data_IF_806116073599
#
_entry.id   IF_806116073599
#
_cell.length_a   1.000
_cell.length_b   1.000
_cell.length_c   1.000
_cell.angle_alpha   90.00
_cell.angle_beta   90.00
_cell.angle_gamma   90.00
#
_symmetry.space_group_name_H-M   'P 1'
#
loop_
_entity.id
_entity.type
_entity.pdbx_description
1 polymer ?
#
# COMPACT_ATOMS: atom_id res chain seq x y z
N UNK A 1 23.65 24.69 -7.32
CA UNK A 1 22.50 25.29 -6.18
C UNK A 1 21.25 25.05 -6.35
N UNK A 2 20.60 23.86 -5.84
CA UNK A 2 19.49 23.55 -6.21
C UNK A 2 18.15 24.08 -5.24
N UNK A 3 17.78 25.47 -5.97
CA UNK A 3 16.71 25.99 -5.30
C UNK A 3 15.20 25.39 -5.14
N UNK A 4 15.24 25.38 -3.95
CA UNK A 4 13.99 24.43 -3.57
C UNK A 4 12.87 25.45 -3.47
N UNK A 5 12.20 26.17 -4.51
CA UNK A 5 10.86 26.82 -3.95
C UNK A 5 10.08 25.67 -3.68
N UNK A 6 9.46 26.08 -2.04
CA UNK A 6 8.77 25.33 -1.69
C UNK A 6 7.15 26.17 -2.35
N UNK A 7 6.30 25.71 -3.46
CA UNK A 7 5.36 26.04 -4.26
C UNK A 7 3.94 25.98 -2.60
N UNK A 8 3.20 26.89 -2.58
CA UNK A 8 2.66 27.34 -1.68
C UNK A 8 1.02 26.36 -2.45
N UNK A 9 0.65 25.68 -2.28
CA UNK A 9 -0.06 24.95 -3.35
C UNK A 9 -1.62 25.58 -3.11
N UNK A 10 -1.83 26.29 -2.07
CA UNK A 10 -2.95 27.36 -2.15
C UNK A 10 -3.04 28.29 -3.00
N UNK A 11 -1.80 29.18 -2.57
CA UNK A 11 -1.43 30.68 -3.88
C UNK A 11 -1.94 30.39 -5.55
N UNK A 12 -1.26 28.71 -5.84
CA UNK A 12 -1.69 28.20 -7.46
C UNK A 12 -3.12 28.24 -7.38
N UNK A 13 -3.81 27.81 -6.02
CA UNK A 13 -5.16 27.57 -6.64
C UNK A 13 -5.79 28.82 -6.28
N UNK A 14 -5.75 29.40 -5.46
CA UNK A 14 -6.91 30.64 -5.48
C UNK A 14 -5.88 31.50 -6.82
N UNK A 15 -4.73 31.80 -7.28
CA UNK A 15 -4.67 32.13 -8.14
C UNK A 15 -5.34 32.07 -9.55
N UNK A 16 -5.29 30.87 -9.53
CA UNK A 16 -5.99 29.94 -10.99
C UNK A 16 -7.59 29.65 -10.66
N UNK A 17 -8.28 29.66 -9.28
CA UNK A 17 -9.50 29.62 -9.23
C UNK A 17 -9.86 31.42 -8.23
N UNK A 18 -9.55 32.52 -8.47
CA UNK A 18 -10.18 33.46 -7.72
C UNK A 18 -11.47 33.41 -6.77
N UNK A 19 -12.24 32.47 -7.49
CA UNK A 19 -13.60 32.56 -6.50
C UNK A 19 -13.01 31.20 -4.98
N UNK A 20 -12.22 31.01 -5.01
CA UNK A 20 -11.65 30.16 -3.81
C UNK A 20 -11.28 31.17 -2.82
N UNK A 21 -10.77 32.14 -3.10
CA UNK A 21 -10.16 32.82 -2.28
C UNK A 21 -10.61 33.63 -1.05
N UNK A 22 -10.10 33.14 0.23
CA UNK A 22 -10.93 32.81 1.72
C UNK A 22 -11.66 32.05 1.88
N UNK A 23 -11.91 31.01 0.91
CA UNK A 23 -13.46 30.33 1.31
C UNK A 23 -12.14 28.27 1.13
N UNK A 24 -11.34 28.54 0.71
CA UNK A 24 -10.57 27.31 1.30
C UNK A 24 -10.09 27.23 2.53
N UNK A 25 -10.94 25.93 2.93
CA UNK A 25 -10.53 25.30 4.60
C UNK A 25 -9.37 24.32 4.22
N UNK A 26 -9.46 23.25 3.63
CA UNK A 26 -8.59 22.13 3.64
C UNK A 26 -7.75 22.00 2.19
N UNK A 27 -6.33 21.32 1.75
CA UNK A 27 -6.32 20.93 0.37
C UNK A 27 -5.87 19.84 1.10
N UNK A 28 -5.70 18.44 0.32
CA UNK A 28 -5.34 17.37 -0.15
C UNK A 28 -4.77 17.14 -1.36
N UNK A 29 -3.56 16.42 -1.70
CA UNK A 29 -3.07 16.40 -3.05
C UNK A 29 -3.73 14.83 -3.31
N UNK A 30 -4.18 14.64 -3.82
CA UNK A 30 -4.91 13.60 -4.13
C UNK A 30 -3.94 12.64 -5.16
N UNK A 31 -3.53 13.78 -6.29
CA UNK A 31 -2.67 12.57 -7.69
C UNK A 31 -1.41 14.24 -7.62
N UNK A 32 -0.09 13.33 -7.84
CA UNK A 32 0.80 14.39 -8.52
C UNK A 32 1.24 13.65 -9.43
N UNK A 33 1.83 13.96 -11.16
CA UNK A 33 2.45 13.34 -12.01
C UNK A 33 2.54 14.47 -12.88
N UNK A 34 4.02 14.23 -13.75
CA UNK A 34 4.59 14.59 -14.37
C UNK A 34 4.24 14.72 -15.80
N UNK A 35 3.81 16.01 -16.11
CA UNK A 35 3.59 16.12 -17.50
C UNK A 35 4.75 16.16 -18.23
N UNK A 36 5.23 15.60 -19.57
CA UNK A 36 6.64 16.03 -20.11
C UNK A 36 6.77 16.05 -21.70
N UNK A 37 4.65 16.02 -22.24
CA UNK A 37 4.50 16.00 -23.48
C UNK A 37 5.50 17.42 -24.55
N UNK A 38 5.29 18.74 -23.34
CA UNK A 38 5.86 19.61 -24.26
C UNK A 38 7.42 20.25 -23.76
N UNK A 39 8.30 19.31 -24.03
CA UNK A 39 9.43 19.38 -23.72
C UNK A 39 9.88 20.65 -24.69
N UNK A 40 10.95 21.44 -23.80
CA UNK A 40 11.52 21.38 -22.65
C UNK A 40 10.58 21.87 -21.19
N UNK A 41 9.03 22.19 -21.37
CA UNK A 41 8.70 22.73 -20.47
C UNK A 41 7.87 21.25 -19.58
N UNK A 42 9.04 20.93 -18.56
CA UNK A 42 8.02 19.63 -17.94
C UNK A 42 7.45 20.01 -16.90
N UNK A 43 6.20 19.89 -16.31
CA UNK A 43 5.21 20.27 -15.33
C UNK A 43 4.68 19.43 -14.36
N UNK A 44 4.63 19.53 -13.04
CA UNK A 44 3.83 18.63 -12.37
C UNK A 44 2.19 18.51 -12.45
N UNK A 45 1.66 17.66 -12.73
CA UNK A 45 0.43 17.88 -12.81
C UNK A 45 -0.93 17.55 -11.61
N UNK A 46 -1.42 18.23 -10.92
CA UNK A 46 -1.71 17.94 -9.94
C UNK A 46 -3.49 17.21 -9.59
N UNK A 47 -3.91 16.28 -9.26
CA UNK A 47 -5.12 16.84 -8.91
C UNK A 47 -5.54 16.93 -7.21
N UNK A 48 -6.01 17.51 -6.89
CA UNK A 48 -6.18 18.10 -5.76
C UNK A 48 -7.96 17.96 -5.19
N UNK A 49 -7.98 17.64 -3.83
CA UNK A 49 -9.10 17.70 -3.47
C UNK A 49 -9.84 19.03 -1.95
N UNK A 50 -10.60 19.70 -2.13
CA UNK A 50 -10.77 20.92 -1.72
C UNK A 50 -11.48 21.13 -0.99
N UNK A 51 -11.38 21.11 0.03
CA UNK A 51 -12.76 21.90 1.20
C UNK A 51 -13.07 22.80 0.89
N UNK A 52 -14.37 23.50 0.99
CA UNK A 52 -14.60 25.16 1.05
C UNK A 52 -15.95 25.02 1.91
N UNK A 53 -15.43 26.85 2.38
CA UNK A 53 -16.93 26.83 2.87
C UNK A 53 -17.66 27.31 2.24
N UNK A 54 -19.40 27.11 2.35
CA UNK A 54 -20.46 27.79 1.18
C UNK A 54 -20.49 27.15 -0.20
N UNK A 55 -19.91 25.74 0.00
CA UNK A 55 -19.34 24.93 -1.38
C UNK A 55 -20.39 25.05 -2.36
N UNK A 56 -21.69 25.02 -2.42
CA UNK A 56 -23.21 25.27 -3.04
C UNK A 56 -22.89 26.69 -4.28
N UNK A 57 -22.60 27.82 -3.52
CA UNK A 57 -22.31 28.86 -3.81
C UNK A 57 -20.67 28.71 -5.07
N UNK A 58 -19.84 28.17 -4.82
CA UNK A 58 -19.23 27.92 -4.74
C UNK A 58 -18.70 27.24 -5.99
N UNK A 59 -19.58 26.21 -6.32
CA UNK A 59 -19.93 25.28 -7.36
C UNK A 59 -20.60 26.06 -8.15
N UNK A 60 -21.34 27.08 -7.97
CA UNK A 60 -22.21 27.92 -8.85
C UNK A 60 -21.49 29.03 -9.87
N UNK A 61 -20.31 29.46 -8.87
CA UNK A 61 -19.10 29.83 -9.27
C UNK A 61 -18.35 29.63 -10.67
N UNK A 62 -18.00 28.13 -10.22
CA UNK A 62 -17.41 27.12 -10.63
C UNK A 62 -17.83 26.45 -11.96
N UNK A 63 -19.02 26.20 -12.13
CA UNK A 63 -19.62 25.55 -13.54
C UNK A 63 -19.12 25.35 -14.54
N UNK A 64 -19.04 26.67 -15.00
CA UNK A 64 -17.91 26.75 -16.17
C UNK A 64 -16.29 26.08 -16.28
N UNK A 65 -16.09 25.48 -14.97
CA UNK A 65 -14.52 25.26 -15.03
C UNK A 65 -14.49 23.76 -15.30
N UNK A 66 -14.48 23.34 -15.95
CA UNK A 66 -14.02 21.40 -16.55
C UNK A 66 -13.37 20.64 -16.34
N UNK A 67 -12.77 21.47 -15.25
CA UNK A 67 -11.27 20.94 -14.33
C UNK A 67 -11.75 20.81 -12.91
N UNK A 68 -13.10 21.37 -12.84
CA UNK A 68 -13.56 20.98 -11.36
C UNK A 68 -14.93 20.43 -11.18
N UNK A 69 -14.79 19.65 -10.37
CA UNK A 69 -16.21 18.58 -10.02
C UNK A 69 -16.53 18.68 -8.60
N UNK A 70 -18.20 18.20 -8.27
CA UNK A 70 -17.98 18.10 -6.83
C UNK A 70 -17.49 16.60 -6.16
N UNK A 71 -16.54 16.61 -5.63
CA UNK A 71 -16.27 14.81 -5.14
C UNK A 71 -16.78 14.34 -4.36
N UNK A 72 -17.72 13.21 -4.75
CA UNK A 72 -18.16 11.98 -3.73
C UNK A 72 -17.14 10.66 -3.54
N UNK A 73 -17.08 10.95 -2.01
CA UNK A 73 -16.13 9.64 -1.40
C UNK A 73 -17.32 8.36 -2.05
N UNK A 74 -16.02 7.21 -2.53
CA UNK A 74 -16.98 6.21 -2.25
C UNK A 74 -15.86 5.82 -1.40
N UNK A 75 -16.94 4.98 -0.25
CA UNK A 75 -16.20 4.38 0.59
C UNK A 75 -16.60 3.00 0.01
N UNK A 76 -15.36 1.61 0.22
CA UNK A 76 -15.56 0.32 0.03
C UNK A 76 -16.67 0.31 1.23
N UNK A 77 -17.48 -1.44 0.53
CA UNK A 77 -18.78 -1.63 0.83
C UNK A 77 -18.11 -2.21 2.04
N UNK A 78 -18.50 -2.29 3.02
CA UNK A 78 -17.94 -2.51 4.21
C UNK A 78 -18.11 -4.13 4.57
N UNK A 79 -17.33 -5.02 5.33
CA UNK A 79 -17.04 -6.41 5.45
C UNK A 79 -18.19 -6.79 5.96
N UNK A 80 -19.27 -7.66 5.33
CA UNK A 80 -20.15 -8.63 5.82
C UNK A 80 -19.42 -9.94 6.40
N UNK A 81 -19.40 -9.81 7.31
CA UNK A 81 -18.89 -11.21 8.45
C UNK A 81 -19.73 -12.45 8.61
N UNK A 82 -19.31 -13.50 8.10
CA UNK A 82 -20.55 -14.86 8.77
C UNK A 82 -20.30 -14.91 10.12
N UNK A 83 -21.42 -15.57 10.25
CA UNK A 83 -22.07 -15.57 11.76
C UNK A 83 -21.37 -17.28 11.89
N UNK A 84 -20.83 -18.41 11.78
CA UNK A 84 -20.48 -19.36 11.89
C UNK A 84 -19.29 -19.00 12.30
N UNK A 85 -18.53 -19.47 14.00
CA UNK A 85 -17.56 -19.60 14.27
C UNK A 85 -16.32 -20.43 13.45
N UNK A 86 -15.17 -20.14 13.12
CA UNK A 86 -14.07 -21.15 13.02
C UNK A 86 -14.00 -21.73 13.66
N UNK A 87 -13.69 -23.44 13.70
CA UNK A 87 -13.43 -24.80 14.08
C UNK A 87 -11.60 -23.84 14.78
N UNK A 88 -11.13 -23.84 13.67
CA UNK A 88 -9.54 -23.60 13.92
C UNK A 88 -8.96 -22.31 13.09
N UNK A 89 -7.53 -22.05 13.33
CA UNK A 89 -6.93 -20.92 12.66
C UNK A 89 -7.04 -21.08 11.52
N UNK A 90 -7.70 -19.92 10.52
CA UNK A 90 -6.89 -19.56 9.35
C UNK A 90 -5.47 -20.10 9.49
N UNK A 91 -5.24 -20.98 8.11
CA UNK A 91 -4.13 -21.09 7.27
C UNK A 91 -3.36 -20.10 6.07
N UNK A 92 -2.38 -19.54 6.06
CA UNK A 92 -2.29 -18.78 4.98
C UNK A 92 -0.94 -19.38 4.73
N UNK A 93 -1.34 -19.55 2.86
CA UNK A 93 0.16 -20.20 2.37
C UNK A 93 0.57 -19.08 1.37
N UNK A 94 2.63 -19.26 1.89
CA UNK A 94 3.18 -17.96 2.05
C UNK A 94 2.98 -16.02 2.19
N UNK A 95 4.03 -15.44 2.63
CA UNK A 95 4.51 -14.60 2.95
C UNK A 95 4.80 -13.55 2.01
N UNK A 96 4.32 -13.86 0.76
CA UNK A 96 4.31 -12.68 -0.19
C UNK A 96 3.63 -11.72 0.14
N UNK A 97 3.37 -10.70 -1.13
CA UNK A 97 2.05 -9.55 -0.64
C UNK A 97 0.83 -10.08 -0.69
N UNK A 98 0.21 -10.93 -1.30
CA UNK A 98 -1.09 -11.19 -0.50
C UNK A 98 -1.23 -11.79 0.72
N UNK A 99 -0.19 -13.07 0.84
CA UNK A 99 -0.49 -14.01 2.07
C UNK A 99 -0.19 -12.71 3.10
N UNK A 100 0.46 -11.82 2.96
CA UNK A 100 0.86 -10.48 4.19
C UNK A 100 -0.10 -10.07 4.12
N UNK A 101 -0.78 -9.32 3.24
CA UNK A 101 -2.20 -8.84 3.64
C UNK A 101 -3.46 -9.53 3.91
N UNK A 102 -3.69 -10.82 3.44
CA UNK A 102 -4.52 -11.73 3.89
C UNK A 102 -4.01 -11.92 5.73
N UNK A 103 -3.04 -12.29 5.99
CA UNK A 103 -2.52 -12.19 7.00
C UNK A 103 -2.66 -11.39 8.28
N UNK A 104 -2.53 -9.78 7.51
CA UNK A 104 -3.14 -8.82 8.45
C UNK A 104 -4.13 -8.53 8.58
N UNK A 105 -4.83 -8.72 7.57
CA UNK A 105 -6.46 -8.39 7.81
C UNK A 105 -7.22 -9.39 8.73
N UNK A 106 -7.29 -11.28 8.72
CA UNK A 106 -7.58 -11.92 9.37
C UNK A 106 -7.00 -11.53 10.82
N UNK A 107 -5.49 -11.25 11.09
CA UNK A 107 -5.04 -11.09 12.51
C UNK A 107 -5.78 -9.33 13.04
N UNK A 108 -5.80 -8.46 12.48
CA UNK A 108 -6.95 -7.73 13.02
C UNK A 108 -8.20 -7.62 13.12
N UNK A 109 -8.79 -8.32 12.10
CA UNK A 109 -10.22 -8.83 12.61
C UNK A 109 -10.04 -9.97 13.78
N UNK A 110 -8.74 -10.55 14.74
CA UNK A 110 -8.47 -11.40 15.79
C UNK A 110 -9.00 -12.67 15.37
N UNK A 111 -8.73 -13.23 13.73
CA UNK A 111 -8.57 -14.81 14.08
C UNK A 111 -7.57 -15.44 13.72
N UNK A 112 -6.17 -14.81 14.17
CA UNK A 112 -4.91 -15.12 14.54
C UNK A 112 -4.52 -15.96 13.90
N UNK A 113 -4.31 -15.65 12.15
CA UNK A 113 -3.89 -16.60 11.37
C UNK A 113 -2.56 -17.38 11.99
N UNK A 114 -2.31 -18.54 11.00
CA UNK A 114 -0.75 -19.09 11.12
C UNK A 114 -0.42 -19.40 9.86
N UNK A 115 0.69 -18.27 9.33
CA UNK A 115 1.54 -18.53 7.89
C UNK A 115 2.56 -19.13 8.01
N UNK A 116 2.06 -20.05 6.50
CA UNK A 116 3.77 -20.57 6.59
C UNK A 116 4.07 -20.22 5.37
N UNK A 117 5.71 -19.91 5.62
CA UNK A 117 6.78 -19.09 4.45
C UNK A 117 7.91 -20.02 4.03
N UNK A 118 8.17 -20.43 3.02
CA UNK A 118 8.90 -21.49 2.70
C UNK A 118 10.75 -21.18 2.73
N UNK A 119 10.69 -19.49 2.45
CA UNK A 119 11.59 -18.98 2.65
C UNK A 119 12.34 -18.42 4.38
N UNK A 120 13.13 -17.81 4.45
CA UNK A 120 13.35 -16.70 5.83
C UNK A 120 12.89 -15.68 5.67
N UNK A 121 12.55 -15.08 6.62
CA UNK A 121 12.32 -13.51 7.63
C UNK A 121 13.17 -12.91 6.34
N UNK A 122 13.15 -11.31 6.36
CA UNK A 122 14.05 -10.69 6.04
C UNK A 122 15.41 -10.37 6.05
N UNK A 123 15.20 -10.81 7.72
CA UNK A 123 16.95 -10.29 7.96
C UNK A 123 17.64 -11.35 7.52
N UNK A 124 17.59 -12.55 7.68
CA UNK A 124 18.16 -13.96 7.19
C UNK A 124 18.33 -13.99 5.74
N UNK A 125 17.13 -13.34 4.94
CA UNK A 125 16.79 -13.68 3.93
C UNK A 125 17.75 -12.46 2.96
N UNK A 126 18.23 -11.28 3.79
CA UNK A 126 18.86 -10.30 2.98
C UNK A 126 20.51 -10.81 3.25
N UNK A 127 21.04 -11.81 4.28
CA UNK A 127 22.17 -12.11 4.16
C UNK A 127 22.35 -13.41 3.25
N UNK A 128 21.25 -13.93 3.23
CA UNK A 128 21.31 -15.47 2.14
C UNK A 128 21.74 -14.71 0.81
N UNK A 129 21.04 -13.75 0.41
CA UNK A 129 21.11 -12.74 -0.82
C UNK A 129 22.58 -12.60 -1.17
N UNK A 130 22.74 -11.98 0.13
CA UNK A 130 24.02 -10.98 -0.65
C UNK A 130 25.15 -12.51 -0.49
N UNK A 131 25.16 -13.12 0.36
CA UNK A 131 26.21 -14.59 0.46
C UNK A 131 25.68 -14.95 -1.00
N UNK A 132 24.63 -15.15 -1.56
CA UNK A 132 24.95 -15.40 -2.75
C UNK A 132 25.59 -14.84 -4.11
N UNK A 133 25.26 -13.23 -3.64
CA UNK A 133 25.46 -12.63 -4.70
C UNK A 133 27.16 -12.41 -4.45
N UNK A 134 27.71 -12.48 -3.37
CA UNK A 134 29.14 -12.46 -3.34
C UNK A 134 30.22 -13.58 -3.21
N UNK A 135 29.17 -14.82 -3.13
CA UNK A 135 29.89 -15.77 -2.93
C UNK A 135 29.43 -16.87 -3.87
N UNK A 136 28.51 -16.65 -4.79
CA UNK A 136 27.64 -17.73 -5.12
C UNK A 136 27.42 -18.83 -4.74
N UNK A 137 26.96 -18.89 -3.12
CA UNK A 137 26.42 -20.05 -2.40
C UNK A 137 24.66 -19.62 -2.34
N UNK A 138 24.16 -20.60 -3.31
CA UNK A 138 22.50 -20.54 -3.49
C UNK A 138 21.70 -21.55 -2.78
N UNK A 139 21.08 -20.45 -2.06
CA UNK A 139 19.92 -21.34 -1.19
C UNK A 139 18.31 -21.24 -2.25
N UNK A 140 18.24 -22.62 -2.38
CA UNK A 140 16.54 -23.01 -3.15
C UNK A 140 15.32 -22.46 -2.82
N UNK A 141 14.92 -22.33 -1.26
CA UNK A 141 13.79 -21.77 -0.48
C UNK A 141 14.18 -20.55 -0.04
N UNK A 142 15.50 -19.98 -0.02
CA UNK A 142 15.56 -18.53 0.54
C UNK A 142 16.42 -17.93 -0.68
N UNK A 143 15.89 -16.75 -1.52
CA UNK A 143 16.80 -16.17 -2.40
C UNK A 143 15.87 -15.00 -2.51
N UNK A 144 16.32 -13.91 -3.60
CA UNK A 144 15.53 -13.07 -4.49
C UNK A 144 13.94 -13.33 -4.82
N UNK A 145 13.64 -14.72 -5.18
CA UNK A 145 12.06 -15.12 -5.29
C UNK A 145 11.70 -15.16 -4.12
N UNK A 146 12.17 -16.03 -3.19
CA UNK A 146 11.31 -16.60 -2.01
C UNK A 146 12.12 -16.56 -0.82
N UNK A 147 11.05 -16.08 0.33
CA UNK A 147 11.28 -15.34 2.30
C UNK A 147 9.85 -14.54 2.06
N UNK A 148 10.33 -14.22 2.64
CA UNK A 148 9.66 -12.92 3.61
C UNK A 148 9.42 -11.66 2.64
N UNK A 149 8.03 -11.00 2.32
CA UNK A 149 7.70 -10.15 1.61
C UNK A 149 8.07 -10.58 0.16
N UNK A 150 8.36 -11.58 -0.43
CA UNK A 150 8.04 -12.64 -1.72
C UNK A 150 9.15 -11.76 -2.52
N UNK A 151 9.27 -11.88 -3.75
CA UNK A 151 10.24 -10.88 -4.69
C UNK A 151 10.15 -9.89 -4.98
N UNK A 152 9.10 -9.04 -4.30
CA UNK A 152 9.37 -7.59 -4.28
C UNK A 152 9.63 -6.61 -3.60
N UNK A 153 10.35 -7.76 -2.10
CA UNK A 153 11.48 -7.69 -1.47
C UNK A 153 13.03 -6.67 -1.88
N UNK A 154 13.27 -7.37 -2.81
CA UNK A 154 14.46 -7.41 -3.29
C UNK A 154 14.52 -6.46 -4.96
N UNK A 155 13.67 -5.85 -4.94
CA UNK A 155 13.10 -5.04 -6.25
C UNK A 155 13.11 -3.49 -5.58
N UNK A 156 13.20 -2.72 -6.46
CA UNK A 156 13.06 -1.14 -6.24
C UNK A 156 11.48 -0.69 -6.21
N UNK A 157 10.47 -1.61 -5.23
CA UNK A 157 9.69 -1.23 -4.91
C UNK A 157 8.82 -0.77 -5.65
N UNK A 158 8.11 -0.98 -6.73
CA UNK A 158 7.32 -0.31 -7.32
C UNK A 158 6.19 -0.32 -7.09
N UNK A 159 4.81 0.16 -7.13
CA UNK A 159 3.73 0.12 -6.27
C UNK A 159 2.81 0.32 -7.91
N UNK A 160 2.72 -0.79 -8.79
CA UNK A 160 1.86 -0.62 -9.66
C UNK A 160 0.90 -1.46 -10.00
N UNK A 161 -0.49 -0.70 -9.67
CA UNK A 161 -1.72 -1.88 -10.63
C UNK A 161 -2.30 -2.00 -11.25
N UNK A 162 -2.99 -2.70 -12.01
CA UNK A 162 -4.22 -2.45 -13.26
C UNK A 162 -5.20 -2.22 -12.19
N UNK A 163 -5.85 -2.66 -10.96
CA UNK A 163 -6.89 -2.69 -10.63
C UNK A 163 -6.87 -1.69 -9.83
N UNK A 164 -8.47 -1.14 -10.27
CA UNK A 164 -8.91 0.26 -9.41
C UNK A 164 -10.18 -0.41 -8.14
N UNK A 165 -9.89 0.09 -7.20
CA UNK A 165 -10.77 -0.23 -6.10
C UNK A 165 -10.24 0.53 -4.95
N UNK A 166 -11.56 0.68 -4.23
CA UNK A 166 -11.21 1.72 -3.17
C UNK A 166 -10.29 1.66 -1.56
N UNK A 167 -10.58 0.07 -1.65
CA UNK A 167 -9.41 -0.51 -0.68
C UNK A 167 -8.06 -0.32 -1.50
N UNK A 168 -7.51 0.27 -2.37
CA UNK A 168 -6.14 0.20 -2.42
C UNK A 168 -5.40 1.53 -1.74
N UNK A 169 -6.52 2.80 -1.98
CA UNK A 169 -5.91 3.65 -0.56
C UNK A 169 -5.85 3.56 0.58
N UNK A 170 -6.44 2.43 1.31
CA UNK A 170 -6.71 1.58 2.30
C UNK A 170 -5.58 1.16 2.80
N UNK A 171 -5.00 0.43 1.41
CA UNK A 171 -4.05 -0.74 1.82
C UNK A 171 -2.28 0.35 1.88
N UNK A 172 -2.63 1.31 1.01
CA UNK A 172 -1.24 2.19 1.01
C UNK A 172 -1.08 3.15 2.48
N UNK A 173 -2.13 3.55 2.98
CA UNK A 173 -2.06 3.80 4.32
C UNK A 173 -1.59 3.32 5.23
N UNK A 174 -1.92 1.72 5.34
CA UNK A 174 -0.86 0.96 5.70
C UNK A 174 0.48 0.63 5.65
N UNK A 175 0.76 0.61 4.34
CA UNK A 175 1.98 0.48 3.92
C UNK A 175 2.50 2.10 4.50
N UNK A 176 1.98 3.22 4.43
CA UNK A 176 2.74 4.25 5.51
C UNK A 176 3.03 4.42 6.91
N UNK A 177 1.77 3.76 7.28
CA UNK A 177 1.55 3.03 8.51
C UNK A 177 2.95 2.19 9.23
N UNK A 178 3.32 1.86 8.50
CA UNK A 178 4.32 0.69 8.24
C UNK A 178 5.71 0.67 7.93
N UNK A 179 6.11 2.52 7.83
CA UNK A 179 7.22 2.74 7.06
C UNK A 179 7.56 3.30 5.40
N UNK A 180 6.75 2.96 4.66
CA UNK A 180 6.52 3.52 3.51
C UNK A 180 6.58 4.70 3.47
N UNK A 181 7.04 5.67 2.48
CA UNK A 181 7.36 7.01 1.93
C UNK A 181 5.58 7.92 2.25
N UNK A 182 5.50 8.68 2.10
CA UNK A 182 3.73 9.51 2.86
C UNK A 182 3.35 9.47 1.26
N UNK A 183 4.56 9.85 0.21
CA UNK A 183 4.67 10.24 -1.02
C UNK A 183 3.55 8.76 -1.85
N UNK A 184 4.10 7.61 -1.18
CA UNK A 184 3.05 6.48 -2.59
C UNK A 184 1.22 7.07 -2.46
N UNK A 185 0.97 7.80 -1.27
CA UNK A 185 -0.23 8.03 -1.42
C UNK A 185 -1.02 9.00 -2.22
N UNK A 186 -0.23 9.86 -3.18
CA UNK A 186 -0.13 10.75 -3.78
C UNK A 186 0.30 10.54 -5.34
N UNK A 187 1.79 10.27 -5.51
CA UNK A 187 2.04 9.92 -6.22
C UNK A 187 1.75 9.18 -7.63
N UNK A 188 1.95 9.64 -8.74
CA UNK A 188 1.85 8.39 -9.99
C UNK A 188 2.89 7.91 -10.26
N UNK A 189 2.66 6.28 -10.47
CA UNK A 189 3.48 5.58 -10.15
C UNK A 189 4.50 5.31 -8.76
N UNK A 190 3.95 5.09 -8.07
CA UNK A 190 5.14 5.72 -6.74
C UNK A 190 5.77 4.12 -6.44
N UNK A 191 7.17 4.39 -5.90
CA UNK A 191 8.12 3.36 -5.20
C UNK A 191 8.35 3.56 -3.67
N UNK A 192 8.15 2.68 -3.64
CA UNK A 192 8.83 2.13 -1.91
C UNK A 192 10.45 2.44 -1.46
N UNK A 193 10.80 1.66 -2.14
CA UNK A 193 12.61 1.66 -2.21
C UNK A 193 12.76 0.59 -1.40
N UNK A 194 13.99 -0.53 -1.82
CA UNK A 194 14.58 -1.95 -0.96
C UNK A 194 14.76 -1.40 0.07
N UNK A 195 14.95 -0.22 0.61
CA UNK A 195 15.30 -0.27 2.12
C UNK A 195 14.26 0.11 3.20
N UNK A 196 13.40 0.56 2.12
CA UNK A 196 11.90 0.84 2.90
C UNK A 196 11.31 -0.78 3.08
N UNK A 197 11.21 -1.07 1.88
CA UNK A 197 10.15 -2.17 1.62
C UNK A 197 10.61 -3.34 3.22
N UNK A 198 12.02 -3.38 3.29
CA UNK A 198 12.13 -4.61 4.41
C UNK A 198 11.49 -3.84 5.42
N UNK A 199 12.19 -2.72 6.19
CA UNK A 199 11.44 -2.49 7.29
C UNK A 199 9.82 -2.47 7.45
N UNK A 200 9.10 -1.90 6.18
CA UNK A 200 7.39 -2.39 6.24
C UNK A 200 7.45 -3.70 6.17
N UNK A 201 7.85 -4.59 5.50
CA UNK A 201 7.58 -5.79 5.66
C UNK A 201 7.85 -6.37 7.05
N UNK A 202 8.80 -6.06 7.81
CA UNK A 202 8.72 -6.51 9.34
C UNK A 202 7.89 -6.41 10.03
N UNK A 203 7.92 -4.49 10.07
CA UNK A 203 6.69 -4.38 10.87
C UNK A 203 5.09 -4.63 10.52
N UNK A 204 4.79 -5.11 9.12
CA UNK A 204 3.78 -6.29 9.29
C UNK A 204 3.80 -7.47 9.87
N UNK A 205 4.68 -7.75 9.64
CA UNK A 205 4.74 -9.38 10.88
C UNK A 205 4.80 -9.15 12.20
N UNK A 206 5.18 -7.88 12.41
CA UNK A 206 5.72 -8.13 14.16
C UNK A 206 3.96 -7.69 14.47
N UNK A 207 3.00 -6.72 13.65
CA UNK A 207 2.00 -6.42 14.33
C UNK A 207 1.11 -7.46 13.92
N UNK A 208 1.18 -7.98 13.12
CA UNK A 208 0.07 -9.76 12.44
C UNK A 208 0.90 -10.17 14.15
N UNK A 209 1.93 -10.77 14.37
CA UNK A 209 2.27 -11.63 15.71
C UNK A 209 1.96 -10.80 17.07
N UNK A 210 1.97 -9.74 17.30
CA UNK A 210 1.43 -8.41 18.27
C UNK A 210 -0.10 -9.12 18.11
N UNK A 211 -0.71 -8.95 16.81
CA UNK A 211 -2.28 -9.53 17.19
C UNK A 211 -2.63 -10.88 17.39
N UNK A 212 -2.23 -11.98 17.48
CA UNK A 212 -2.03 -12.89 18.04
C UNK A 212 -1.81 -13.95 16.99
N UNK A 213 -1.42 -13.43 15.83
CA UNK A 213 -1.33 -14.32 14.53
C UNK A 213 0.38 -14.83 14.41
N UNK A 214 1.00 -15.91 14.04
CA UNK A 214 2.00 -16.58 14.21
C UNK A 214 2.60 -16.89 12.49
N UNK A 215 3.67 -16.56 12.62
CA UNK A 215 4.38 -16.69 10.96
C UNK A 215 5.78 -17.72 11.21
N UNK A 216 5.60 -18.89 10.82
CA UNK A 216 6.69 -20.13 10.62
C UNK A 216 7.51 -19.74 8.92
N UNK A 217 8.63 -19.02 9.37
CA UNK A 217 9.87 -19.49 8.08
C UNK A 217 10.38 -20.91 8.10
N UNK A 218 10.57 -20.96 6.33
CA UNK A 218 11.42 -22.69 6.43
C UNK A 218 10.41 -23.31 6.30
N UNK A 219 9.19 -22.88 6.43
CA UNK A 219 7.55 -23.97 6.14
C UNK A 219 7.21 -24.13 5.33
N UNK A 220 7.54 -25.04 4.10
CA UNK A 220 7.18 -25.20 2.38
C UNK A 220 6.34 -26.16 2.90
N UNK A 221 4.65 -25.72 2.45
CA UNK A 221 3.64 -26.83 2.38
C UNK A 221 3.75 -27.41 1.28
N UNK A 222 3.74 -28.28 0.93
CA UNK A 222 3.94 -29.46 -0.57
C UNK A 222 2.36 -30.08 -0.83
N UNK A 223 1.60 -29.76 0.13
CA UNK A 223 0.59 -31.02 0.53
C UNK A 223 -0.70 -30.79 0.96
N UNK A 224 -2.09 -30.40 0.43
CA UNK A 224 -3.24 -30.02 1.79
C UNK A 224 -4.29 -31.58 1.31
N UNK A 225 -4.46 -32.30 2.30
CA UNK A 225 -5.54 -32.94 2.78
C UNK A 225 -6.74 -32.64 3.24
N UNK A 226 -7.78 -33.11 2.39
CA UNK A 226 -8.95 -32.91 3.02
C UNK A 226 -9.80 -34.07 3.74
N UNK A 227 -9.86 -33.86 4.86
CA UNK A 227 -10.06 -35.01 5.86
C UNK A 227 -11.81 -34.87 6.10
N UNK A 228 -12.79 -35.83 5.69
CA UNK A 228 -13.83 -36.00 5.75
C UNK A 228 -14.33 -36.23 7.15
N UNK A 229 -14.46 -36.09 7.90
CA UNK A 229 -15.52 -36.77 9.35
C UNK A 229 -16.55 -37.30 8.65
N UNK A 230 -16.65 -38.24 8.48
CA UNK A 230 -17.83 -39.38 8.51
C UNK A 230 -18.43 -39.34 10.32
N UNK A 231 -19.36 -38.68 10.54
CA UNK A 231 -20.09 -38.82 11.70
C UNK A 231 -20.22 -39.88 11.58
N UNK A 232 -19.85 -41.54 12.47
CA UNK A 232 -20.56 -42.10 12.58
C UNK A 232 -21.73 -42.32 13.62
#
# INVERSE_FOLDING_TARGET
VAVTVKLDIKDIVEKKYPQLRGAIETIHVVRRAVDARKKPNIVFVYTLFVEVHNEAQIMKKLSKQKDVSVFTAEDPEPIVYGNVPLAHRPVVMGFGPAGMLAAFYLAREGYRPIVFERGQDVDTRSEDVETFWKKGVFKPESNVQFGEGGAGTFSDGKLTTRVTHPRLHEISKYFVEFGAPEEILYKHKPHVGTDKLRTMVKAMRERIIEWGGEVRFGAKITECFYVFATSI
#
